data_IF_379854266547
#
_entry.id   IF_379854266547
#
_cell.length_a   1.000
_cell.length_b   1.000
_cell.length_c   1.000
_cell.angle_alpha   90.00
_cell.angle_beta   90.00
_cell.angle_gamma   90.00
#
_symmetry.space_group_name_H-M   'P 1'
#
loop_
_entity.id
_entity.type
_entity.pdbx_description
1 polymer ?
#
# COMPACT_ATOMS: atom_id res chain seq x y z
N UNK A 1 -38.69 -31.17 -8.46
CA UNK A 1 -38.79 -30.02 -7.47
C UNK A 1 -37.37 -29.66 -6.62
N UNK A 2 -36.28 -29.40 -6.84
CA UNK A 2 -35.10 -28.75 -6.67
C UNK A 2 -34.87 -27.71 -5.90
N UNK A 3 -35.17 -27.65 -4.30
CA UNK A 3 -35.02 -26.11 -3.77
C UNK A 3 -33.28 -25.88 -3.63
N UNK A 4 -32.88 -25.56 -4.37
CA UNK A 4 -31.29 -24.57 -4.47
C UNK A 4 -31.73 -23.60 -4.00
N UNK A 5 -31.60 -23.92 -2.57
CA UNK A 5 -31.02 -22.92 -1.39
C UNK A 5 -29.95 -21.80 -1.59
N UNK A 6 -30.88 -20.12 -2.10
CA UNK A 6 -30.08 -19.45 -2.59
C UNK A 6 -28.82 -18.90 -1.04
N UNK A 7 -27.85 -19.28 -1.19
CA UNK A 7 -26.73 -18.67 -0.22
C UNK A 7 -26.86 -17.62 -0.10
N UNK A 8 -27.69 -16.56 0.94
CA UNK A 8 -27.75 -15.34 1.02
C UNK A 8 -26.52 -14.94 1.60
N UNK A 9 -25.65 -14.39 0.51
CA UNK A 9 -24.80 -13.13 0.26
C UNK A 9 -24.39 -12.75 1.48
N UNK A 10 -23.72 -12.49 3.04
CA UNK A 10 -23.56 -11.10 3.54
C UNK A 10 -22.98 -10.01 2.33
N UNK A 11 -23.89 -9.05 2.55
CA UNK A 11 -23.76 -7.47 2.28
C UNK A 11 -21.81 -7.50 2.77
N UNK A 12 -20.71 -7.42 2.22
CA UNK A 12 -20.05 -6.89 2.99
C UNK A 12 -19.38 -5.58 2.25
N UNK A 13 -19.10 -4.30 2.99
CA UNK A 13 -18.13 -3.30 2.51
C UNK A 13 -16.73 -3.57 1.85
N UNK A 14 -16.29 -2.95 1.06
CA UNK A 14 -15.03 -3.08 0.71
C UNK A 14 -13.96 -2.06 1.43
N UNK A 15 -13.02 -3.20 2.81
CA UNK A 15 -12.50 -2.34 3.52
C UNK A 15 -11.00 -1.02 2.80
N UNK A 16 -11.79 0.03 2.23
CA UNK A 16 -10.87 0.88 1.37
C UNK A 16 -10.29 1.65 2.51
N UNK A 17 -9.73 2.83 2.55
CA UNK A 17 -9.68 3.92 3.31
C UNK A 17 -10.33 4.95 3.52
N UNK A 18 -11.26 4.99 2.44
CA UNK A 18 -12.33 5.94 1.76
C UNK A 18 -13.72 5.28 2.87
N UNK A 19 -13.77 4.05 2.62
CA UNK A 19 -14.88 3.45 3.55
C UNK A 19 -14.67 3.52 4.55
N UNK A 20 -13.41 3.48 5.53
CA UNK A 20 -12.71 2.91 6.82
C UNK A 20 -12.70 4.29 7.67
N UNK A 21 -12.91 5.43 7.17
CA UNK A 21 -12.60 7.14 7.52
C UNK A 21 -13.79 7.95 7.43
N UNK A 22 -13.94 8.42 8.91
CA UNK A 22 -15.17 9.20 8.78
C UNK A 22 -14.75 10.39 8.44
N UNK A 23 -15.34 11.39 8.18
CA UNK A 23 -15.37 12.93 7.50
C UNK A 23 -16.01 13.40 8.74
N UNK A 24 -15.36 14.42 9.65
CA UNK A 24 -15.75 14.65 10.37
C UNK A 24 -15.51 16.41 10.25
N UNK A 25 -16.82 17.09 10.25
CA UNK A 25 -17.34 18.32 9.57
C UNK A 25 -16.45 19.30 10.69
N UNK A 26 -16.08 20.35 10.21
CA UNK A 26 -15.08 21.33 11.11
C UNK A 26 -16.29 22.57 12.26
N UNK A 27 -17.72 22.42 11.42
CA UNK A 27 -18.54 22.66 12.08
C UNK A 27 -19.96 21.88 12.39
N UNK A 28 -20.54 22.13 13.88
CA UNK A 28 -22.16 21.33 14.31
C UNK A 28 -23.01 21.28 13.20
N UNK A 29 -23.11 20.99 11.80
CA UNK A 29 -24.31 21.17 10.73
C UNK A 29 -24.43 19.45 10.90
N UNK A 30 -24.53 18.55 11.80
CA UNK A 30 -24.92 17.33 11.66
C UNK A 30 -26.06 16.99 10.79
N UNK A 31 -26.90 17.81 10.61
CA UNK A 31 -28.66 17.45 9.84
C UNK A 31 -28.01 17.03 8.58
N UNK A 32 -26.96 17.66 8.11
CA UNK A 32 -27.11 17.36 6.32
C UNK A 32 -25.48 16.82 5.74
N UNK A 33 -24.64 16.13 7.06
CA UNK A 33 -23.51 15.67 6.70
C UNK A 33 -23.32 14.38 6.59
N UNK A 34 -22.80 13.67 5.28
CA UNK A 34 -22.48 12.37 5.24
C UNK A 34 -20.95 11.98 6.14
N UNK A 35 -21.60 11.46 7.39
CA UNK A 35 -20.35 11.16 7.80
C UNK A 35 -18.90 10.20 7.01
N UNK A 36 -19.80 9.61 6.00
CA UNK A 36 -18.91 8.16 5.64
C UNK A 36 -19.09 8.05 4.14
N UNK A 37 -18.50 7.54 3.16
CA UNK A 37 -18.57 7.78 1.65
C UNK A 37 -19.79 7.00 1.59
N UNK A 38 -20.87 7.58 0.47
CA UNK A 38 -22.17 7.52 -0.02
C UNK A 38 -21.60 7.74 -1.01
N UNK A 39 -22.63 6.83 -1.78
CA UNK A 39 -22.93 5.50 -1.80
C UNK A 39 -21.81 4.77 -1.51
N UNK A 40 -21.84 3.87 -0.26
CA UNK A 40 -20.60 2.27 0.32
C UNK A 40 -20.23 1.81 -0.88
N UNK A 41 -19.20 1.73 -1.47
CA UNK A 41 -18.54 0.50 -2.58
C UNK A 41 -18.91 -1.14 -1.44
N UNK A 42 -19.62 -1.73 -1.71
CA UNK A 42 -19.73 -2.85 -1.60
C UNK A 42 -19.34 -4.22 -2.32
N UNK A 43 -18.86 -5.59 -1.51
CA UNK A 43 -18.01 -6.60 -2.45
C UNK A 43 -19.34 -7.29 -3.50
N UNK A 44 -19.47 -7.36 -3.99
CA UNK A 44 -19.92 -8.03 -5.44
C UNK A 44 -19.44 -9.10 -5.71
N UNK A 45 -18.07 -9.49 -6.29
CA UNK A 45 -17.58 -10.51 -6.68
C UNK A 45 -15.97 -10.51 -6.46
N UNK A 46 -15.29 -11.49 -6.35
CA UNK A 46 -13.57 -11.50 -6.39
C UNK A 46 -12.86 -12.03 -7.80
N UNK A 47 -12.30 -11.41 -8.29
CA UNK A 47 -11.78 -11.49 -9.54
C UNK A 47 -11.16 -13.36 -9.63
N UNK A 48 -11.25 -14.16 -10.51
CA UNK A 48 -10.66 -15.84 -10.32
C UNK A 48 -8.97 -15.57 -10.17
N UNK A 49 -8.62 -14.45 -10.81
CA UNK A 49 -6.86 -14.52 -11.23
C UNK A 49 -6.02 -13.15 -10.13
N UNK A 50 -5.44 -14.28 -9.73
CA UNK A 50 -4.65 -13.45 -8.42
C UNK A 50 -3.09 -13.39 -8.72
N UNK A 51 -2.77 -12.20 -8.61
CA UNK A 51 -1.67 -11.97 -8.93
C UNK A 51 -0.35 -12.21 -7.79
N UNK A 52 0.57 -13.52 -7.61
CA UNK A 52 1.81 -13.65 -6.53
C UNK A 52 2.89 -13.02 -6.71
N UNK A 53 3.28 -12.06 -5.68
CA UNK A 53 4.20 -10.85 -5.80
C UNK A 53 5.53 -11.49 -5.60
N UNK A 54 6.08 -11.26 -6.53
CA UNK A 54 7.52 -12.18 -5.92
C UNK A 54 8.42 -11.52 -5.56
N UNK A 55 8.09 -11.91 -3.84
CA UNK A 55 9.38 -11.30 -2.54
C UNK A 55 9.11 -12.66 -1.87
N UNK A 56 9.62 -12.47 -0.46
CA UNK A 56 10.49 -13.21 0.59
C UNK A 56 8.82 -14.20 0.72
N UNK A 57 7.94 -13.50 1.23
CA UNK A 57 6.93 -13.80 2.06
C UNK A 57 5.57 -14.00 0.82
N UNK A 58 5.80 -13.86 -0.68
CA UNK A 58 4.93 -13.75 -1.84
C UNK A 58 3.43 -13.38 -1.12
N UNK A 59 3.14 -12.43 -1.13
CA UNK A 59 1.89 -11.67 -0.78
C UNK A 59 1.04 -12.01 -2.48
N UNK A 60 -0.40 -12.08 -2.31
CA UNK A 60 -1.49 -12.27 -3.15
C UNK A 60 -1.90 -10.83 -3.37
N UNK A 61 -2.00 -10.57 -4.70
CA UNK A 61 -2.48 -8.98 -4.80
C UNK A 61 -3.78 -9.93 -5.29
N UNK A 62 -5.10 -9.37 -4.93
CA UNK A 62 -6.26 -9.80 -5.17
C UNK A 62 -6.94 -8.35 -5.68
N UNK A 63 -8.10 -8.70 -7.16
CA UNK A 63 -8.96 -7.95 -7.09
C UNK A 63 -10.26 -8.27 -6.72
N UNK A 64 -10.93 -6.95 -6.29
CA UNK A 64 -12.47 -7.26 -5.68
C UNK A 64 -13.31 -6.25 -6.63
N UNK A 65 -14.65 -6.59 -7.30
CA UNK A 65 -15.53 -6.06 -8.05
C UNK A 65 -16.25 -5.74 -7.13
N UNK A 66 -16.74 -4.11 -7.06
CA UNK A 66 -17.70 -3.65 -6.48
C UNK A 66 -19.25 -3.38 -6.78
N UNK A 67 -19.53 -3.50 -6.08
CA UNK A 67 -21.38 -2.73 -6.68
C UNK A 67 -21.23 -0.93 -6.93
N UNK A 68 -20.30 -0.66 -7.19
CA UNK A 68 -20.08 0.47 -7.89
C UNK A 68 -19.39 0.82 -9.35
N UNK A 69 -19.25 -0.77 -9.89
CA UNK A 69 -18.81 -0.83 -11.02
C UNK A 69 -17.19 -1.09 -11.06
N UNK A 70 -16.70 -0.22 -10.10
CA UNK A 70 -14.89 -0.14 -10.25
C UNK A 70 -14.52 -1.95 -9.81
N UNK A 71 -13.21 -1.87 -9.63
CA UNK A 71 -12.68 -2.91 -9.56
C UNK A 71 -11.70 -2.40 -8.13
N UNK A 72 -11.22 -2.98 -7.38
CA UNK A 72 -10.25 -2.64 -5.96
C UNK A 72 -9.60 -3.38 -5.76
N UNK A 73 -8.01 -3.20 -5.72
CA UNK A 73 -6.97 -4.69 -5.64
C UNK A 73 -6.62 -4.33 -3.47
N UNK A 74 -6.67 -5.63 -3.48
CA UNK A 74 -6.24 -5.41 -2.04
C UNK A 74 -4.79 -6.36 -1.71
N UNK A 75 -3.64 -6.52 -1.23
CA UNK A 75 -2.64 -7.12 -1.07
C UNK A 75 -2.74 -7.69 0.44
N UNK A 76 -3.02 -9.32 -0.23
CA UNK A 76 -3.03 -10.56 0.88
C UNK A 76 -1.83 -10.79 1.24
N UNK A 77 -1.75 -10.37 2.75
CA UNK A 77 -0.11 -11.03 3.83
C UNK A 77 -0.45 -12.10 4.18
N UNK A 78 0.65 -12.80 4.50
CA UNK A 78 0.45 -14.18 4.97
C UNK A 78 1.44 -14.28 5.57
N UNK A 79 0.90 -15.22 6.99
CA UNK A 79 2.10 -15.07 8.36
C UNK A 79 2.54 -13.78 8.85
N UNK A 80 1.63 -12.69 8.96
CA UNK A 80 1.96 -11.44 9.25
C UNK A 80 1.11 -10.70 10.17
N UNK A 81 1.64 -10.51 11.22
CA UNK A 81 0.24 -9.18 11.92
C UNK A 81 0.85 -7.88 11.59
N UNK A 82 -0.38 -7.50 11.09
CA UNK A 82 -0.28 -6.29 10.51
C UNK A 82 -0.96 -5.08 11.53
N UNK A 83 -0.98 -5.24 12.65
CA UNK A 83 -1.38 -4.48 13.92
C UNK A 83 -0.49 -3.44 14.17
N UNK A 84 0.72 -3.49 14.30
CA UNK A 84 1.85 -2.51 13.70
C UNK A 84 1.50 -1.50 12.65
N UNK A 85 1.57 -1.83 11.48
CA UNK A 85 1.04 -1.38 10.65
C UNK A 85 -0.20 -0.35 10.55
N UNK A 86 -1.28 -0.77 10.82
CA UNK A 86 -2.49 -0.20 11.05
C UNK A 86 -2.56 0.62 12.54
N UNK A 87 -2.01 0.65 13.43
CA UNK A 87 -1.72 1.59 14.40
C UNK A 87 -0.54 2.73 13.34
N UNK A 88 0.87 2.61 12.80
CA UNK A 88 0.64 3.44 12.18
C UNK A 88 0.53 3.84 10.93
N UNK A 89 -0.67 3.65 10.31
CA UNK A 89 -1.48 4.58 9.49
C UNK A 89 -2.77 5.21 9.92
N UNK A 90 -3.18 4.72 11.22
CA UNK A 90 -4.09 5.66 12.13
C UNK A 90 -3.24 6.93 12.77
N UNK A 91 -1.61 6.58 13.36
CA UNK A 91 -0.59 7.42 13.84
C UNK A 91 -0.70 8.85 12.07
N UNK A 92 -0.12 7.56 11.04
CA UNK A 92 -0.26 9.06 9.98
C UNK A 92 -1.18 9.81 9.74
N UNK A 93 -2.62 9.46 10.15
CA UNK A 93 -3.61 10.22 9.73
C UNK A 93 -3.60 11.06 10.88
N UNK A 94 -3.46 11.03 11.93
CA UNK A 94 -3.01 12.29 12.47
C UNK A 94 -2.39 13.33 12.15
N UNK A 95 -1.12 12.63 11.85
CA UNK A 95 0.25 13.82 11.22
C UNK A 95 -0.67 14.74 9.97
N UNK A 96 -1.71 14.22 9.17
CA UNK A 96 -1.95 14.38 8.12
C UNK A 96 -2.80 15.60 8.74
N UNK A 97 -3.72 15.42 9.51
CA UNK A 97 -4.95 16.59 10.57
C UNK A 97 -3.50 17.84 10.98
N UNK A 98 -2.78 17.16 11.56
CA UNK A 98 -1.55 18.02 12.17
C UNK A 98 -0.85 18.96 10.86
N UNK A 99 -0.80 18.48 9.87
CA UNK A 99 0.46 18.78 8.07
C UNK A 99 -1.06 20.30 7.83
N UNK A 100 -2.35 19.33 8.00
CA UNK A 100 -3.30 20.46 7.41
C UNK A 100 -3.78 21.44 8.04
N UNK A 101 -3.38 21.58 9.36
CA UNK A 101 -3.80 22.67 10.52
C UNK A 101 -2.63 23.63 10.72
N UNK A 102 -1.38 23.35 9.88
CA UNK A 102 -0.58 23.92 9.86
C UNK A 102 -0.42 24.90 8.40
N UNK A 103 -0.30 25.82 8.10
CA UNK A 103 -0.46 26.78 6.94
C UNK A 103 0.65 26.92 6.20
N UNK A 104 2.39 26.61 6.63
CA UNK A 104 3.19 26.32 5.80
C UNK A 104 2.89 24.85 5.42
N UNK A 105 2.85 24.27 6.29
CA UNK A 105 2.57 22.56 5.36
C UNK A 105 1.76 22.67 4.62
N UNK A 106 0.33 23.24 4.61
CA UNK A 106 -0.69 23.40 3.97
C UNK A 106 -0.01 24.12 2.32
N UNK A 107 0.22 25.19 2.76
CA UNK A 107 0.92 25.98 1.63
C UNK A 107 1.85 24.98 0.35
N UNK A 108 2.45 24.14 1.06
CA UNK A 108 3.31 23.28 -0.08
C UNK A 108 2.77 21.63 0.21
N UNK A 109 1.57 21.22 0.08
CA UNK A 109 0.82 20.44 0.26
C UNK A 109 1.48 19.07 0.39
N UNK A 110 2.01 19.18 1.81
CA UNK A 110 2.14 18.22 2.75
C UNK A 110 1.46 17.14 3.63
N UNK A 111 1.27 15.89 2.59
CA UNK A 111 0.76 14.75 2.98
C UNK A 111 1.80 13.49 3.16
N UNK A 112 1.04 12.41 3.80
CA UNK A 112 1.67 11.18 4.13
C UNK A 112 0.92 10.86 3.00
N UNK A 113 0.84 9.92 2.09
CA UNK A 113 -0.04 8.73 1.54
C UNK A 113 -0.85 7.67 2.31
N UNK A 114 -1.89 7.62 2.30
CA UNK A 114 -2.93 6.98 3.57
C UNK A 114 -3.02 5.58 2.78
N UNK A 115 -3.62 4.25 3.32
CA UNK A 115 -4.13 3.21 2.36
C UNK A 115 -4.61 2.61 4.15
N UNK A 116 -5.83 1.97 3.69
CA UNK A 116 -6.42 0.81 4.69
C UNK A 116 -5.34 -0.53 4.62
N UNK A 117 -5.07 -1.02 6.32
CA UNK A 117 -4.66 -2.23 6.55
C UNK A 117 -6.01 -2.38 7.36
N UNK A 118 -6.07 -3.92 7.29
CA UNK A 118 -7.14 -4.45 7.93
C UNK A 118 -6.53 -5.49 8.56
N UNK A 119 -5.91 -6.00 9.67
CA UNK A 119 -5.31 -6.81 10.11
C UNK A 119 -6.42 -8.25 10.62
N UNK A 120 -6.66 -9.28 10.58
CA UNK A 120 -7.84 -10.36 9.93
C UNK A 120 -7.51 -11.24 11.48
N UNK A 121 -6.23 -11.76 11.75
CA UNK A 121 -6.04 -12.56 12.79
C UNK A 121 -4.43 -11.88 13.02
N UNK A 122 -3.76 -12.37 14.05
CA UNK A 122 -2.07 -12.25 14.54
C UNK A 122 -1.59 -13.11 12.95
N UNK A 123 -1.64 -13.97 12.40
CA UNK A 123 -1.19 -14.58 11.27
C UNK A 123 -1.53 -14.15 10.06
N UNK A 124 -2.57 -12.61 9.31
CA UNK A 124 -2.51 -12.65 8.19
C UNK A 124 -3.57 -11.15 8.55
N UNK A 125 -3.37 -10.48 7.44
CA UNK A 125 -4.10 -9.17 6.80
C UNK A 125 -3.94 -9.00 6.05
N UNK A 126 -4.77 -8.18 5.06
CA UNK A 126 -5.54 -7.02 4.17
C UNK A 126 -4.65 -5.75 3.94
N UNK A 127 -4.42 -5.63 3.25
CA UNK A 127 -3.56 -3.74 2.55
C UNK A 127 -4.38 -3.37 1.78
N UNK A 128 -4.95 -2.25 1.49
CA UNK A 128 -5.54 -1.49 0.11
C UNK A 128 -4.44 -1.11 -0.88
N UNK A 129 -4.29 -2.09 -1.82
CA UNK A 129 -3.24 -1.80 -3.01
C UNK A 129 -3.17 -0.23 -3.59
N UNK A 130 -2.07 0.79 -3.52
CA UNK A 130 -2.43 2.22 -4.40
C UNK A 130 -1.66 1.72 -5.45
N UNK A 131 -3.04 2.00 -6.40
CA UNK A 131 -2.55 1.89 -8.14
C UNK A 131 -1.38 3.00 -8.37
N UNK A 132 -0.35 2.67 -9.63
CA UNK A 132 0.10 3.83 -10.19
C UNK A 132 1.93 3.84 -9.33
N UNK A 133 2.07 2.86 -8.42
CA UNK A 133 3.02 2.50 -7.78
C UNK A 133 4.01 1.83 -7.87
N UNK A 134 5.61 1.84 -8.04
CA UNK A 134 6.35 0.80 -8.60
C UNK A 134 7.60 0.95 -7.55
N UNK A 135 8.25 -0.08 -7.03
CA UNK A 135 9.15 -0.44 -6.15
C UNK A 135 10.25 0.65 -6.68
N UNK A 136 11.06 1.38 -5.89
CA UNK A 136 12.05 2.32 -6.13
C UNK A 136 13.35 1.24 -7.04
N UNK A 137 13.82 0.31 -6.18
CA UNK A 137 14.84 -0.86 -6.71
C UNK A 137 14.37 -1.16 -8.20
N UNK A 138 13.09 -1.17 -8.78
CA UNK A 138 12.34 -1.63 -10.10
C UNK A 138 12.55 -0.26 -10.51
N UNK A 139 12.54 0.54 -10.16
CA UNK A 139 13.06 1.77 -11.06
C UNK A 139 14.68 2.20 -11.60
N UNK A 140 15.37 1.75 -10.12
CA UNK A 140 16.76 2.12 -10.49
C UNK A 140 17.62 0.62 -11.35
N UNK A 141 16.66 -0.19 -11.37
CA UNK A 141 17.02 -1.42 -12.29
C UNK A 141 16.96 -0.88 -13.40
N UNK A 142 15.83 -0.52 -13.69
CA UNK A 142 15.21 -0.25 -15.32
C UNK A 142 16.28 0.82 -15.67
N UNK A 143 16.41 2.14 -15.12
CA UNK A 143 17.11 3.12 -15.58
C UNK A 143 18.93 2.19 -15.74
N UNK A 144 19.45 1.54 -15.21
CA UNK A 144 21.15 0.56 -15.03
C UNK A 144 20.89 0.26 -16.11
N UNK A 145 19.67 -0.88 -16.56
CA UNK A 145 19.70 -1.32 -17.71
C UNK A 145 19.63 -0.65 -18.81
N UNK A 146 19.04 0.25 -18.97
CA UNK A 146 18.68 0.98 -20.48
C UNK A 146 19.63 2.09 -20.30
N UNK A 147 20.24 2.53 -19.42
CA UNK A 147 21.70 3.94 -19.80
C UNK A 147 22.70 2.91 -19.60
N UNK A 148 22.71 2.01 -19.45
CA UNK A 148 24.16 0.89 -19.04
C UNK A 148 25.24 1.76 -18.00
N UNK A 149 24.78 2.49 -16.78
CA UNK A 149 24.97 2.76 -15.99
C UNK A 149 24.60 2.15 -14.77
N UNK A 150 25.54 2.11 -14.29
CA UNK A 150 25.81 1.16 -12.60
C UNK A 150 26.13 -0.11 -12.37
N UNK A 151 26.60 -0.71 -10.90
CA UNK A 151 27.13 -1.87 -11.16
C UNK A 151 25.97 -2.78 -11.10
N UNK A 152 26.10 -4.00 -11.79
CA UNK A 152 24.85 -5.14 -11.27
C UNK A 152 25.39 -5.66 -9.75
N UNK A 153 23.80 -5.65 -9.13
CA UNK A 153 23.67 -6.09 -8.06
C UNK A 153 24.83 -7.21 -7.25
N UNK A 154 25.20 -8.11 -8.08
CA UNK A 154 25.65 -9.60 -7.74
C UNK A 154 27.13 -9.04 -7.75
N UNK A 155 27.76 -8.05 -8.48
CA UNK A 155 29.50 -7.48 -8.40
C UNK A 155 29.34 -6.39 -7.14
N UNK A 156 28.14 -5.36 -7.26
CA UNK A 156 27.96 -4.43 -5.56
C UNK A 156 28.06 -5.72 -4.57
N UNK A 157 27.38 -6.45 -4.63
CA UNK A 157 27.88 -7.49 -3.37
C UNK A 157 29.31 -8.01 -3.48
N UNK A 158 29.58 -8.39 -4.27
CA UNK A 158 30.72 -8.74 -4.19
C UNK A 158 32.14 -7.88 -3.75
N UNK A 159 32.09 -6.74 -4.08
CA UNK A 159 32.84 -5.26 -4.04
C UNK A 159 32.43 -5.22 -2.21
N UNK A 160 31.34 -5.10 -2.14
CA UNK A 160 31.06 -4.67 -0.65
C UNK A 160 31.84 -5.45 0.52
N UNK A 161 31.98 -7.11 0.09
CA UNK A 161 32.16 -8.19 0.78
C UNK A 161 33.93 -8.30 0.69
N UNK A 162 34.08 -7.63 -0.22
CA UNK A 162 35.66 -7.52 -0.46
C UNK A 162 36.32 -6.39 0.32
N UNK A 163 35.62 -5.31 0.82
CA UNK A 163 35.64 -4.20 1.53
C UNK A 163 35.55 -4.45 2.97
N UNK A 164 35.76 -5.71 3.40
CA UNK A 164 34.72 -5.87 4.68
C UNK A 164 33.53 -4.98 4.82
N UNK A 165 32.93 -4.49 4.07
CA UNK A 165 31.40 -4.20 4.68
C UNK A 165 31.84 -2.78 5.02
N UNK A 166 33.27 -1.68 4.60
CA UNK A 166 33.32 -0.61 4.32
C UNK A 166 33.06 0.52 3.54
N UNK A 167 32.01 1.49 4.48
CA UNK A 167 31.12 1.60 3.06
C UNK A 167 31.76 2.91 2.50
N UNK A 168 33.15 3.59 3.12
CA UNK A 168 34.00 4.10 2.46
C UNK A 168 34.86 3.97 1.22
N UNK A 169 35.46 2.84 2.33
CA UNK A 169 35.79 2.13 1.25
C UNK A 169 35.11 1.71 -0.49
N UNK A 170 33.72 1.09 -0.33
CA UNK A 170 33.01 0.98 -1.23
C UNK A 170 33.02 1.79 -1.95
N UNK A 171 32.73 3.37 -1.80
CA UNK A 171 32.65 4.42 -2.62
C UNK A 171 33.60 4.85 -3.15
N UNK A 172 34.64 4.92 -2.81
CA UNK A 172 36.07 4.92 -3.57
C UNK A 172 36.25 4.09 -4.90
N UNK A 173 36.11 2.85 -3.81
CA UNK A 173 35.96 1.75 -5.16
C UNK A 173 35.20 2.15 -6.26
N UNK A 174 33.66 2.08 -6.33
CA UNK A 174 32.81 2.66 -6.86
C UNK A 174 33.16 3.67 -7.84
N UNK A 175 33.53 4.95 -7.25
CA UNK A 175 33.72 5.87 -7.82
C UNK A 175 34.91 5.99 -9.05
N UNK A 176 35.95 5.07 -8.31
CA UNK A 176 37.07 4.80 -9.36
C UNK A 176 36.89 3.81 -10.76
N UNK A 177 36.19 2.79 -10.47
CA UNK A 177 36.41 1.73 -11.21
C UNK A 177 34.76 2.19 -12.66
N UNK A 178 33.82 2.60 -12.02
CA UNK A 178 32.71 3.10 -13.07
C UNK A 178 32.45 4.74 -13.10
N UNK A 179 33.00 5.43 -12.85
CA UNK A 179 33.13 7.08 -13.10
C UNK A 179 34.07 7.53 -13.42
#
# INVERSE_FOLDING_TARGET
GCDGGYQKFVTIMIPLLSTLTCNIPDRFDYQQHSFFQTPTPMIVDINDRVDVLASLIRPKKIQIISSNGKKYSMLCKPKDDLRRDSRLMEFNSLVNKLLNKNAKARKRDLRICLYAVVPLNDECGIIEWVDNTVSYRSVVLHLNSEFKYGIPIEELKKLYLQTQRDHEKLLKLITIKFF
#
